data_IF_768151264376
#
_entry.id   IF_768151264376
#
_cell.length_a   1.000
_cell.length_b   1.000
_cell.length_c   1.000
_cell.angle_alpha   90.00
_cell.angle_beta   90.00
_cell.angle_gamma   90.00
#
_symmetry.space_group_name_H-M   'P 1'
#
loop_
_entity.id
_entity.type
_entity.pdbx_description
1 polymer ?
#
# COMPACT_ATOMS: atom_id res chain seq x y z
N UNK A 1 29.33 -1.41 26.85
CA UNK A 1 28.38 -2.28 25.94
C UNK A 1 26.81 -2.60 26.36
N UNK A 2 26.06 -1.01 25.58
CA UNK A 2 24.25 -1.24 25.85
C UNK A 2 23.96 -2.05 24.58
N UNK A 3 23.68 -3.38 24.69
CA UNK A 3 22.59 -4.22 24.05
C UNK A 3 21.24 -3.06 23.80
N UNK A 4 21.08 -2.71 22.45
CA UNK A 4 19.91 -2.38 21.88
C UNK A 4 19.10 -4.02 21.30
N UNK A 5 18.21 -4.40 21.65
CA UNK A 5 17.70 -5.45 20.87
C UNK A 5 17.06 -4.99 20.17
N UNK A 6 16.66 -5.33 18.87
CA UNK A 6 16.01 -4.78 18.34
C UNK A 6 14.78 -5.00 18.12
N UNK A 7 13.95 -4.28 18.35
CA UNK A 7 12.24 -4.27 18.09
C UNK A 7 11.87 -4.93 16.17
N UNK A 8 11.40 -5.69 16.44
CA UNK A 8 10.97 -6.36 15.14
C UNK A 8 10.12 -4.99 14.70
N UNK A 9 11.16 -4.76 13.92
CA UNK A 9 11.14 -3.46 12.75
C UNK A 9 9.80 -3.44 11.70
N UNK A 10 8.72 -2.71 12.29
CA UNK A 10 8.11 -2.10 11.07
C UNK A 10 8.63 -1.91 9.81
N UNK A 11 8.35 -2.65 8.86
CA UNK A 11 9.21 -2.20 7.36
C UNK A 11 8.16 -0.98 7.15
N UNK A 12 9.15 0.11 6.47
CA UNK A 12 8.75 1.29 5.68
C UNK A 12 7.74 1.77 5.37
N UNK A 13 7.07 0.85 4.04
CA UNK A 13 5.95 0.46 3.72
C UNK A 13 4.92 0.66 4.40
N UNK A 14 5.04 0.56 5.42
CA UNK A 14 3.46 0.98 6.59
C UNK A 14 3.99 2.20 6.71
N UNK A 15 4.91 2.67 6.66
CA UNK A 15 5.11 4.47 6.97
C UNK A 15 4.14 4.90 5.77
N UNK A 16 4.66 4.49 4.76
CA UNK A 16 4.06 5.39 3.55
C UNK A 16 2.28 5.08 3.60
N UNK A 17 2.14 3.70 3.68
CA UNK A 17 0.49 2.97 3.70
C UNK A 17 0.43 4.28 4.85
N UNK A 18 0.74 4.40 5.78
CA UNK A 18 -0.19 5.16 6.98
C UNK A 18 -0.25 6.70 6.43
N UNK A 19 0.98 7.11 5.99
CA UNK A 19 0.97 8.40 5.31
C UNK A 19 -0.31 9.02 3.84
N UNK A 20 -0.32 7.72 3.20
CA UNK A 20 -1.40 8.05 2.29
C UNK A 20 -2.91 7.67 2.28
N UNK A 21 -3.09 7.06 3.41
CA UNK A 21 -4.54 6.86 3.87
C UNK A 21 -4.74 7.57 4.73
N UNK A 22 -4.10 8.30 5.47
CA UNK A 22 -4.63 9.48 6.60
C UNK A 22 -5.76 10.47 6.01
N UNK A 23 -6.70 10.63 6.23
CA UNK A 23 -7.65 11.86 6.34
C UNK A 23 -6.95 13.42 6.92
N UNK A 24 -5.98 13.75 5.91
CA UNK A 24 -5.26 14.98 6.86
C UNK A 24 -4.28 16.01 4.92
N UNK A 25 -4.86 17.14 5.26
CA UNK A 25 -4.45 17.98 3.79
C UNK A 25 -2.53 17.85 4.60
N UNK A 26 -1.85 17.58 5.37
CA UNK A 26 -0.27 17.40 5.39
C UNK A 26 0.10 16.13 4.93
N UNK A 27 -0.45 15.13 4.95
CA UNK A 27 0.03 13.99 4.18
C UNK A 27 1.07 13.81 2.82
N UNK A 28 0.81 15.11 1.88
CA UNK A 28 1.70 15.16 1.10
C UNK A 28 2.96 16.54 1.58
N UNK A 29 3.18 16.81 2.35
CA UNK A 29 4.28 17.39 3.08
C UNK A 29 5.47 17.01 2.85
N UNK A 30 5.34 15.15 3.58
CA UNK A 30 6.12 14.52 4.16
C UNK A 30 6.95 14.23 2.96
N UNK A 31 6.84 14.18 2.00
CA UNK A 31 7.45 12.95 0.34
C UNK A 31 7.98 14.97 0.16
N UNK A 32 7.69 15.40 0.12
CA UNK A 32 7.97 17.07 -0.78
C UNK A 32 9.12 18.08 0.45
N UNK A 33 9.56 17.34 1.69
CA UNK A 33 9.95 18.02 2.54
C UNK A 33 11.84 18.05 1.72
N UNK A 34 12.08 19.00 1.27
CA UNK A 34 13.87 19.00 0.66
C UNK A 34 14.60 18.22 1.47
N UNK A 35 14.31 18.12 2.74
CA UNK A 35 15.41 17.09 3.44
C UNK A 35 15.44 16.06 3.91
N UNK A 36 14.19 15.32 3.25
CA UNK A 36 14.66 13.81 3.13
C UNK A 36 14.64 13.37 1.37
N UNK A 37 15.95 12.32 1.79
CA UNK A 37 16.46 11.66 0.32
C UNK A 37 15.58 10.51 -0.12
N UNK A 38 14.67 10.41 -0.31
CA UNK A 38 13.64 9.33 -1.05
C UNK A 38 13.88 8.16 -1.46
N UNK A 39 15.21 8.50 -2.40
CA UNK A 39 15.83 7.57 -3.14
C UNK A 39 16.42 6.84 -2.33
N UNK A 40 16.99 6.23 -1.09
CA UNK A 40 17.53 5.65 -0.01
C UNK A 40 16.29 5.45 1.32
N UNK A 41 16.93 4.27 1.87
CA UNK A 41 16.16 3.53 2.96
C UNK A 41 15.60 4.92 3.74
N UNK A 42 14.46 5.45 4.66
CA UNK A 42 14.39 6.30 5.13
C UNK A 42 14.16 5.63 7.29
N UNK A 43 14.20 6.22 7.96
CA UNK A 43 13.46 5.99 9.01
C UNK A 43 11.75 5.75 9.09
N UNK A 44 11.24 4.76 9.37
CA UNK A 44 9.85 5.13 9.70
C UNK A 44 8.93 6.24 10.10
N UNK A 45 10.02 6.71 11.19
CA UNK A 45 9.28 8.08 11.80
C UNK A 45 9.22 9.18 11.19
N UNK A 46 10.19 9.45 9.82
CA UNK A 46 9.45 10.15 8.67
C UNK A 46 8.23 10.42 8.25
N UNK A 47 7.52 9.41 8.28
CA UNK A 47 6.47 9.05 8.17
C UNK A 47 5.53 9.56 9.30
N UNK A 48 5.60 9.63 10.28
CA UNK A 48 4.93 9.74 11.62
C UNK A 48 4.14 10.73 11.38
N UNK A 49 2.56 10.50 12.01
CA UNK A 49 1.71 11.67 12.53
C UNK A 49 2.17 12.44 13.44
N UNK A 50 2.97 11.98 14.81
CA UNK A 50 3.00 12.75 15.54
C UNK A 50 4.36 11.71 16.45
N UNK A 51 5.00 12.52 17.06
CA UNK A 51 6.36 12.35 17.88
C UNK A 51 5.72 11.22 18.87
N UNK A 52 6.56 9.85 19.14
CA UNK A 52 6.38 8.99 19.44
C UNK A 52 5.14 7.58 19.25
N UNK A 53 5.05 7.71 17.77
CA UNK A 53 4.12 6.73 17.21
C UNK A 53 3.95 5.45 17.46
N UNK A 54 3.35 4.42 17.76
CA UNK A 54 3.49 3.26 18.08
C UNK A 54 3.08 2.58 17.24
N UNK A 55 4.51 2.19 16.39
CA UNK A 55 4.25 1.41 14.82
C UNK A 55 3.46 0.23 14.67
N UNK A 56 4.33 -0.79 15.82
CA UNK A 56 3.34 -1.70 16.06
C UNK A 56 1.53 -1.92 16.26
N UNK A 57 1.47 -0.82 16.70
CA UNK A 57 0.02 -0.76 16.62
C UNK A 57 -0.97 -0.26 15.49
N UNK A 58 0.11 0.57 14.77
CA UNK A 58 -0.47 1.42 13.38
C UNK A 58 -0.48 0.11 12.59
N UNK A 59 0.65 -0.67 12.32
CA UNK A 59 0.97 -1.62 11.47
C UNK A 59 -0.67 -2.95 11.35
N UNK A 60 -1.03 -3.12 13.02
CA UNK A 60 -2.07 -3.92 13.21
C UNK A 60 -3.38 -3.23 12.46
N UNK A 61 -3.48 -1.82 13.23
CA UNK A 61 -4.44 -1.07 12.19
C UNK A 61 -4.53 -0.69 10.83
N UNK A 62 -3.81 -0.82 10.43
CA UNK A 62 -3.23 -0.83 8.66
C UNK A 62 -3.44 -1.84 7.97
N UNK A 63 -3.80 -2.75 8.71
CA UNK A 63 -3.44 -4.43 8.32
C UNK A 63 -5.53 -4.66 8.05
N UNK A 64 -5.91 -4.16 9.64
CA UNK A 64 -7.13 -4.57 9.80
C UNK A 64 -7.52 -3.31 8.63
N UNK A 65 -7.21 -2.47 8.68
CA UNK A 65 -8.60 -1.21 8.00
C UNK A 65 -8.21 -1.08 6.28
N UNK A 66 -6.88 -1.20 5.94
CA UNK A 66 -6.69 -1.37 4.94
C UNK A 66 -5.63 -2.55 4.25
N UNK A 67 -5.86 -3.73 4.72
CA UNK A 67 -5.63 -5.40 3.93
C UNK A 67 -5.04 -4.94 2.23
N UNK A 68 -5.64 -4.40 1.84
CA UNK A 68 -5.68 -4.18 0.54
C UNK A 68 -5.43 -3.07 -0.24
N UNK A 69 -4.21 -2.36 -0.62
CA UNK A 69 -4.11 -1.14 -1.08
C UNK A 69 -3.91 -1.23 -2.26
N UNK A 70 -4.34 -0.40 -3.23
CA UNK A 70 -4.26 -0.24 -4.81
C UNK A 70 -3.92 1.35 -4.95
N UNK A 71 -2.41 1.32 -5.32
CA UNK A 71 -1.68 2.11 -5.57
C UNK A 71 -2.23 2.19 -7.27
N UNK A 72 -2.91 3.48 -7.67
CA UNK A 72 -3.50 3.30 -9.49
C UNK A 72 -3.37 4.66 -10.05
N UNK A 73 -3.75 5.08 -11.39
CA UNK A 73 -3.52 5.95 -11.76
C UNK A 73 -5.23 6.25 -12.71
N UNK A 74 -5.43 7.34 -12.63
CA UNK A 74 -6.92 7.96 -13.09
C UNK A 74 -7.39 7.37 -14.67
N UNK A 75 -6.20 7.80 -15.52
CA UNK A 75 -6.21 7.87 -17.36
C UNK A 75 -5.96 6.13 -17.21
N UNK A 76 -4.78 5.43 -17.07
CA UNK A 76 -4.88 3.99 -16.94
C UNK A 76 -5.05 2.86 -17.24
N UNK A 77 -5.55 2.22 -18.00
CA UNK A 77 -6.39 1.26 -18.87
C UNK A 77 -6.13 0.21 -17.80
N UNK A 78 -4.60 -0.43 -17.69
CA UNK A 78 -4.37 -1.46 -16.43
C UNK A 78 -5.00 -1.40 -14.80
N UNK A 79 -4.98 -0.09 -15.03
CA UNK A 79 -5.25 0.60 -13.26
C UNK A 79 -7.14 0.27 -13.04
N UNK A 80 -7.50 0.63 -13.95
CA UNK A 80 -9.13 0.71 -14.10
C UNK A 80 -9.46 -1.32 -14.71
N UNK A 81 -8.76 -1.95 -15.39
CA UNK A 81 -8.81 -3.15 -15.59
C UNK A 81 -9.26 -4.28 -14.10
N UNK A 82 -7.76 -3.53 -13.43
CA UNK A 82 -7.64 -4.43 -12.24
C UNK A 82 -8.50 -4.02 -11.20
N UNK A 83 -8.90 -2.41 -11.17
CA UNK A 83 -9.83 -1.94 -9.93
C UNK A 83 -11.06 -2.69 -10.29
N UNK A 84 -11.68 -3.18 -11.34
CA UNK A 84 -12.93 -3.90 -11.94
C UNK A 84 -12.77 -5.12 -11.46
N UNK A 85 -11.73 -5.86 -11.53
CA UNK A 85 -11.92 -7.33 -10.99
C UNK A 85 -11.83 -7.41 -9.24
N UNK A 86 -10.93 -6.14 -8.72
CA UNK A 86 -11.31 -6.29 -7.38
C UNK A 86 -12.36 -5.87 -6.59
N UNK A 87 -13.65 -4.95 -7.48
CA UNK A 87 -14.54 -4.71 -7.09
C UNK A 87 -15.52 -5.77 -7.08
N UNK A 88 -15.52 -6.94 -8.49
CA UNK A 88 -15.99 -8.24 -8.20
C UNK A 88 -16.07 -9.00 -7.07
N UNK A 89 -14.74 -8.97 -6.45
CA UNK A 89 -14.51 -9.67 -5.62
C UNK A 89 -15.59 -9.10 -3.98
N UNK A 90 -16.01 -8.26 -4.04
CA UNK A 90 -16.33 -7.91 -2.96
C UNK A 90 -15.59 -8.06 -1.86
N UNK A 91 -14.69 -7.22 -1.69
CA UNK A 91 -13.93 -7.51 -0.57
C UNK A 91 -14.36 -6.75 0.65
N UNK A 92 -14.44 -7.29 1.89
CA UNK A 92 -14.04 -6.29 3.66
C UNK A 92 -13.64 -7.11 4.37
N UNK A 93 -12.32 -6.00 4.40
CA UNK A 93 -12.46 -4.20 4.28
C UNK A 93 -12.48 -4.24 2.76
N UNK A 94 -13.40 -3.32 1.91
CA UNK A 94 -13.09 -3.13 0.64
C UNK A 94 -11.50 -2.20 0.62
N UNK A 95 -11.01 -2.34 -1.02
CA UNK A 95 -9.24 -2.12 -1.01
C UNK A 95 -9.55 -0.49 -1.33
N UNK A 96 -8.45 -0.03 -0.25
CA UNK A 96 -7.74 1.79 -0.36
C UNK A 96 -7.24 1.64 -1.56
N UNK A 97 -7.76 2.55 -2.35
CA UNK A 97 -7.36 3.08 -4.04
C UNK A 97 -6.70 4.73 -3.72
N UNK A 98 -5.49 4.77 -3.91
CA UNK A 98 -4.67 6.12 -3.99
C UNK A 98 -4.49 5.97 -5.48
N UNK A 99 -5.24 7.52 -6.09
CA UNK A 99 -4.91 7.58 -6.89
C UNK A 99 -3.71 8.76 -7.23
N UNK A 100 -2.54 8.24 -7.95
CA UNK A 100 -1.59 8.45 -7.48
C UNK A 100 -1.42 9.92 -8.71
N UNK A 101 -1.37 9.76 -9.49
CA UNK A 101 -1.86 10.82 -10.77
C UNK A 101 -2.59 12.55 -10.04
N UNK A 102 -3.13 12.21 -9.14
CA UNK A 102 -3.98 12.86 -8.92
C UNK A 102 -3.70 13.66 -7.33
N UNK A 103 -2.44 13.38 -7.06
CA UNK A 103 -1.23 13.91 -5.56
C UNK A 103 -0.37 15.11 -6.22
N UNK A 104 -0.38 16.06 -5.67
CA UNK A 104 0.79 16.64 -5.67
C UNK A 104 2.53 16.38 -5.89
N UNK A 105 2.24 15.06 -4.91
CA UNK A 105 3.75 14.67 -4.57
C UNK A 105 3.99 13.23 -5.50
N UNK A 106 3.25 13.13 -6.55
CA UNK A 106 3.06 12.24 -7.24
C UNK A 106 4.59 11.22 -7.63
N UNK A 107 5.76 12.29 -7.94
CA UNK A 107 6.62 11.78 -8.64
C UNK A 107 7.27 11.05 -7.42
N UNK A 108 7.08 11.94 -5.71
CA UNK A 108 7.99 11.19 -5.29
C UNK A 108 7.61 9.69 -4.47
N UNK A 109 6.03 9.73 -4.44
CA UNK A 109 5.64 8.87 -3.90
C UNK A 109 5.93 7.50 -5.06
N UNK A 110 5.93 7.79 -6.60
CA UNK A 110 6.54 6.99 -7.80
C UNK A 110 7.72 6.08 -7.08
N UNK A 111 8.68 7.37 -7.07
CA UNK A 111 9.86 6.96 -6.46
C UNK A 111 10.06 6.05 -5.39
N UNK A 112 9.62 6.30 -4.08
CA UNK A 112 9.08 5.47 -2.94
C UNK A 112 8.43 4.12 -3.08
N UNK A 113 7.05 4.40 -3.85
CA UNK A 113 6.81 2.96 -4.43
C UNK A 113 7.69 2.05 -4.63
N UNK A 114 8.47 2.28 -5.99
CA UNK A 114 9.21 1.99 -6.63
C UNK A 114 10.70 1.16 -5.58
N UNK A 115 11.26 2.17 -5.06
CA UNK A 115 12.18 1.67 -4.29
C UNK A 115 11.87 0.38 -3.23
N UNK A 116 10.15 0.61 -2.41
CA UNK A 116 10.27 -0.33 -1.46
C UNK A 116 9.24 -1.39 -2.02
N UNK A 117 8.50 -1.62 -3.38
CA UNK A 117 8.19 -2.78 -3.69
C UNK A 117 8.90 -3.42 -4.99
N UNK A 118 10.29 -2.30 -5.47
CA UNK A 118 10.90 -3.18 -6.97
C UNK A 118 9.48 -3.14 -8.10
N UNK A 119 8.51 -3.06 -8.06
CA UNK A 119 7.62 -2.00 -9.35
C UNK A 119 7.59 -0.80 -9.88
N UNK A 120 8.09 0.28 -10.85
CA UNK A 120 7.74 1.44 -11.24
C UNK A 120 6.49 1.67 -12.25
N UNK A 121 5.62 0.42 -12.40
CA UNK A 121 4.25 0.43 -13.12
C UNK A 121 3.22 0.96 -12.29
N UNK A 122 2.12 1.42 -12.64
CA UNK A 122 0.52 0.90 -12.05
C UNK A 122 -0.43 0.28 -12.78
N UNK A 123 -1.28 -0.47 -12.36
CA UNK A 123 -1.03 -0.08 -10.51
C UNK A 123 -0.37 -0.80 -10.18
N UNK A 124 0.13 -0.74 -9.00
CA UNK A 124 0.65 -1.48 -7.92
C UNK A 124 -0.15 -1.86 -6.72
N UNK A 125 -0.56 -3.60 -6.71
CA UNK A 125 -1.53 -3.56 -5.69
C UNK A 125 -0.66 -3.95 -4.62
N UNK A 126 -0.99 -3.70 -3.26
CA UNK A 126 -0.68 -4.58 -2.02
C UNK A 126 -1.67 -5.62 -1.09
N UNK A 127 -0.98 -6.61 -1.06
CA UNK A 127 -2.16 -7.23 0.44
C UNK A 127 -0.83 -7.30 1.72
N UNK A 128 -1.17 -6.19 2.53
CA UNK A 128 -0.61 -6.56 4.34
C UNK A 128 0.36 -5.79 3.84
N UNK A 129 0.86 -5.02 3.01
CA UNK A 129 1.84 -4.25 2.66
C UNK A 129 3.04 -4.92 2.09
N UNK A 130 2.72 -5.56 1.10
CA UNK A 130 3.17 -6.72 0.34
C UNK A 130 2.76 -6.37 -1.19
N UNK A 131 3.34 -6.22 -2.04
CA UNK A 131 2.68 -6.04 -3.35
C UNK A 131 3.06 -7.52 -4.02
N UNK A 132 1.74 -7.87 -4.60
CA UNK A 132 1.12 -8.78 -5.33
C UNK A 132 0.74 -8.68 -6.77
N UNK A 133 1.87 -7.78 -7.43
CA UNK A 133 1.90 -7.22 -8.55
C UNK A 133 0.62 -6.15 -9.07
N UNK A 134 0.15 -6.11 -10.60
CA UNK A 134 0.19 -4.84 -11.29
C UNK A 134 -1.33 -5.85 -11.87
N UNK A 135 -1.88 -5.36 -13.21
CA UNK A 135 -3.12 -5.53 -13.45
C UNK A 135 -2.98 -6.97 -14.15
N UNK A 136 -1.86 -7.69 -15.13
CA UNK A 136 -1.51 -9.04 -15.07
C UNK A 136 -1.28 -9.70 -14.49
N UNK A 137 -0.82 -9.68 -13.30
CA UNK A 137 -0.62 -10.34 -11.72
C UNK A 137 -1.59 -10.54 -11.35
N UNK A 138 -2.53 -9.85 -10.98
CA UNK A 138 -3.74 -10.07 -10.45
C UNK A 138 -4.84 -10.95 -11.08
N UNK A 139 -4.65 -10.68 -12.95
CA UNK A 139 -5.79 -11.32 -13.56
C UNK A 139 -5.03 -12.77 -13.71
N UNK A 140 -3.65 -13.17 -13.45
CA UNK A 140 -3.27 -14.30 -13.43
C UNK A 140 -3.45 -15.41 -12.56
N UNK A 141 -3.50 -14.68 -11.44
CA UNK A 141 -3.72 -15.33 -10.08
C UNK A 141 -5.49 -15.42 -9.51
N UNK A 142 -6.19 -14.22 -10.43
CA UNK A 142 -7.63 -14.98 -10.99
C UNK A 142 -7.81 -16.54 -11.55
N UNK A 143 -7.33 -15.94 -12.35
CA UNK A 143 -6.70 -17.23 -13.45
C UNK A 143 -7.02 -18.67 -13.37
N UNK A 144 -5.82 -18.47 -12.28
CA UNK A 144 -5.06 -19.67 -11.46
C UNK A 144 -6.05 -20.42 -10.17
N UNK A 145 -7.43 -19.26 -10.37
CA UNK A 145 -8.06 -19.47 -8.89
C UNK A 145 -7.37 -19.42 -7.72
N UNK A 146 -6.40 -18.76 -7.73
CA UNK A 146 -5.25 -18.37 -6.53
C UNK A 146 -6.00 -17.25 -5.94
N UNK A 147 -6.32 -16.30 -6.48
CA UNK A 147 -6.72 -14.78 -5.51
C UNK A 147 -7.73 -15.39 -4.68
N UNK A 148 -8.60 -15.69 -4.53
CA UNK A 148 -9.39 -16.20 -3.67
C UNK A 148 -8.50 -16.28 -2.19
N UNK A 149 -7.98 -17.19 -2.33
CA UNK A 149 -7.48 -17.99 -1.25
C UNK A 149 -6.39 -17.19 -1.16
N UNK A 150 -5.76 -16.37 -1.34
CA UNK A 150 -4.76 -15.09 -1.08
C UNK A 150 -5.05 -14.04 -0.23
N UNK A 151 -6.30 -13.57 -0.87
CA UNK A 151 -7.30 -12.74 0.47
C UNK A 151 -8.15 -13.62 1.59
N UNK A 152 -8.51 -14.60 1.56
CA UNK A 152 -9.07 -15.52 2.84
C UNK A 152 -7.73 -15.55 3.65
N UNK A 153 -6.63 -16.26 3.35
CA UNK A 153 -5.71 -16.25 4.00
C UNK A 153 -4.91 -14.73 4.73
N UNK A 154 -5.32 -13.94 3.91
CA UNK A 154 -4.80 -12.48 4.86
C UNK A 154 -5.97 -12.15 5.60
N UNK A 155 -7.09 -12.69 5.90
CA UNK A 155 -8.12 -12.15 6.36
C UNK A 155 -8.58 -11.36 5.78
N UNK A 156 -9.08 -11.33 4.49
CA UNK A 156 -9.69 -10.21 3.81
C UNK A 156 -10.80 -11.50 3.24
N UNK A 157 -12.38 -10.72 4.04
CA UNK A 157 -13.28 -11.46 3.81
C UNK A 157 -13.62 -11.49 2.00
N UNK A 158 -14.33 -12.74 1.31
CA UNK A 158 -14.57 -12.35 0.07
C UNK A 158 -16.06 -12.53 -0.38
N UNK A 159 -17.03 -11.65 -0.60
CA UNK A 159 -18.53 -12.13 -0.52
C UNK A 159 -19.07 -11.55 -1.98
N UNK A 160 -17.84 -11.90 -3.15
CA UNK A 160 -18.19 -12.02 -4.79
C UNK A 160 -18.19 -13.29 -5.19
N UNK A 161 -18.96 -13.70 -6.06
CA UNK A 161 -19.26 -14.91 -6.44
C UNK A 161 -18.66 -14.99 -7.71
N UNK A 162 -18.32 -16.01 -8.24
CA UNK A 162 -17.55 -15.89 -9.40
C UNK A 162 -17.45 -17.50 -10.05
N UNK A 163 -18.78 -17.35 -9.91
CA UNK A 163 -19.72 -18.58 -11.17
C UNK A 163 -19.19 -19.30 -12.49
#
# INVERSE_FOLDING_TARGET
MSSKNPTPSVDEIYGLISLVTRESENSQRVLTAKSVDITNPVDINVYAAKRGMNWKKELQRLNEDFPVVVFSKTYCPYSRKAKQLLQAYELSPPPKIIEVDLREDAAQLKTVLTRLTRRSTFPNILLRGKSIGGSDDLHALHNANALRDMFQEAGVDVNGDFM
#
